data_IF_085933580860
#
_entry.id   IF_085933580860
#
_cell.length_a   1.000
_cell.length_b   1.000
_cell.length_c   1.000
_cell.angle_alpha   90.00
_cell.angle_beta   90.00
_cell.angle_gamma   90.00
#
_symmetry.space_group_name_H-M   'P 1'
#
loop_
_entity.id
_entity.type
_entity.pdbx_description
1 polymer ?
#
# COMPACT_ATOMS: atom_id res chain seq x y z
N UNK A 1 -27.74 28.52 -49.63
CA UNK A 1 -26.82 28.48 -48.32
C UNK A 1 -25.16 28.97 -47.97
N UNK A 2 -25.02 29.82 -47.26
CA UNK A 2 -23.89 30.86 -47.31
C UNK A 2 -22.99 29.61 -46.50
N UNK A 3 -21.84 30.09 -47.15
CA UNK A 3 -20.74 28.94 -46.23
C UNK A 3 -20.65 29.26 -44.35
N UNK A 4 -21.12 30.70 -44.52
CA UNK A 4 -21.00 31.16 -43.02
C UNK A 4 -22.33 31.10 -42.27
N UNK A 5 -23.51 29.86 -42.81
CA UNK A 5 -24.35 29.30 -42.01
C UNK A 5 -24.22 28.16 -41.32
N UNK A 6 -23.02 27.37 -41.45
CA UNK A 6 -22.47 26.52 -40.83
C UNK A 6 -21.84 26.52 -39.75
N UNK A 7 -22.50 26.95 -38.57
CA UNK A 7 -22.06 27.03 -37.35
C UNK A 7 -21.73 25.76 -36.52
N UNK A 8 -20.75 25.48 -35.92
CA UNK A 8 -20.57 24.42 -34.67
C UNK A 8 -21.97 23.96 -34.36
N UNK A 9 -22.03 22.84 -34.51
CA UNK A 9 -23.13 22.01 -33.57
C UNK A 9 -22.94 21.69 -32.33
N UNK A 10 -23.31 21.69 -31.48
CA UNK A 10 -22.97 20.97 -29.93
C UNK A 10 -23.77 19.86 -30.34
N UNK A 11 -22.72 18.81 -29.93
CA UNK A 11 -22.62 17.26 -29.79
C UNK A 11 -23.67 16.53 -28.71
N UNK A 12 -24.28 15.63 -29.14
CA UNK A 12 -25.23 15.55 -27.97
C UNK A 12 -23.95 14.46 -26.70
N UNK A 13 -23.13 14.00 -26.98
CA UNK A 13 -21.73 14.02 -25.79
C UNK A 13 -21.32 15.24 -24.77
N UNK A 14 -21.38 16.13 -25.47
CA UNK A 14 -21.05 17.53 -24.62
C UNK A 14 -22.16 17.84 -23.82
N UNK A 15 -23.42 17.68 -24.30
CA UNK A 15 -24.92 17.63 -23.30
C UNK A 15 -24.59 16.38 -22.52
N UNK A 16 -24.59 15.32 -22.21
CA UNK A 16 -24.30 14.79 -21.41
C UNK A 16 -23.73 14.83 -20.48
N UNK A 17 -22.39 15.47 -20.76
CA UNK A 17 -20.92 16.03 -20.02
C UNK A 17 -21.54 16.57 -19.03
N UNK A 18 -22.25 17.53 -19.66
CA UNK A 18 -22.77 19.07 -18.76
C UNK A 18 -24.12 18.58 -17.87
N UNK A 19 -24.74 17.46 -18.20
CA UNK A 19 -25.68 16.97 -17.33
C UNK A 19 -25.29 16.31 -16.10
N UNK A 20 -24.12 15.28 -16.66
CA UNK A 20 -23.26 14.59 -15.45
C UNK A 20 -22.55 15.58 -14.35
N UNK A 21 -21.66 16.26 -14.72
CA UNK A 21 -21.04 17.63 -14.31
C UNK A 21 -22.48 18.10 -13.32
N UNK A 22 -23.26 18.84 -14.00
CA UNK A 22 -24.61 19.38 -13.32
C UNK A 22 -24.90 18.35 -11.82
N UNK A 23 -25.28 17.03 -12.70
CA UNK A 23 -25.64 16.67 -11.28
C UNK A 23 -24.89 15.95 -10.23
N UNK A 24 -23.41 15.94 -10.53
CA UNK A 24 -22.30 16.00 -9.49
C UNK A 24 -22.27 17.08 -8.55
N UNK A 25 -22.27 18.21 -9.36
CA UNK A 25 -22.41 19.26 -8.58
C UNK A 25 -23.15 19.46 -7.58
N UNK A 26 -24.74 19.15 -8.29
CA UNK A 26 -25.88 18.94 -7.23
C UNK A 26 -25.52 17.86 -5.46
N UNK A 27 -24.75 17.27 -6.43
CA UNK A 27 -24.58 15.98 -4.88
C UNK A 27 -23.60 16.57 -3.98
N UNK A 28 -22.19 17.01 -4.14
CA UNK A 28 -21.46 17.85 -3.44
C UNK A 28 -22.13 18.92 -2.42
N UNK A 29 -23.10 19.86 -3.43
CA UNK A 29 -23.47 21.16 -2.78
C UNK A 29 -24.38 21.21 -1.52
N UNK A 30 -24.85 19.37 -1.61
CA UNK A 30 -25.05 19.00 -0.08
C UNK A 30 -24.99 18.70 0.75
N UNK A 31 -23.45 18.71 1.32
CA UNK A 31 -22.87 18.98 2.20
C UNK A 31 -21.96 19.97 2.34
N UNK A 32 -21.49 20.53 3.11
CA UNK A 32 -20.28 21.09 3.42
C UNK A 32 -18.71 20.98 3.94
N UNK A 33 -19.10 19.41 3.53
CA UNK A 33 -17.52 18.45 3.60
C UNK A 33 -17.33 18.24 2.45
N UNK A 34 -17.27 19.07 1.56
CA UNK A 34 -16.77 19.52 -0.04
C UNK A 34 -16.76 20.34 -0.67
N UNK A 35 -16.32 20.83 -1.44
CA UNK A 35 -15.88 21.86 -1.83
C UNK A 35 -15.06 21.58 -3.65
N UNK A 36 -16.05 22.09 -4.35
CA UNK A 36 -16.15 21.60 -6.17
C UNK A 36 -14.95 22.50 -6.48
N UNK A 37 -14.19 22.03 -6.95
CA UNK A 37 -12.65 22.95 -7.78
C UNK A 37 -13.13 22.94 -8.73
N UNK A 38 -13.79 24.00 -9.66
CA UNK A 38 -14.03 23.82 -10.83
C UNK A 38 -13.37 22.92 -12.07
N UNK A 39 -14.40 22.47 -13.31
CA UNK A 39 -13.50 21.83 -13.85
C UNK A 39 -12.49 22.46 -14.91
N UNK A 40 -10.95 22.23 -15.26
CA UNK A 40 -10.20 22.85 -16.39
C UNK A 40 -10.49 22.55 -17.60
N UNK A 41 -10.96 23.73 -18.32
CA UNK A 41 -11.27 23.67 -19.51
C UNK A 41 -10.21 22.93 -20.89
N UNK A 42 -9.11 22.94 -20.00
CA UNK A 42 -7.67 22.11 -20.83
C UNK A 42 -7.49 20.89 -20.72
N UNK A 43 -8.84 19.86 -20.67
CA UNK A 43 -8.70 18.56 -20.12
C UNK A 43 -7.79 17.42 -20.35
N UNK A 44 -6.94 17.54 -19.93
CA UNK A 44 -6.08 15.72 -20.35
C UNK A 44 -6.40 14.88 -19.72
N UNK A 45 -7.24 14.45 -18.56
CA UNK A 45 -8.17 13.31 -18.08
C UNK A 45 -8.30 13.29 -16.77
N UNK A 46 -8.96 14.40 -16.46
CA UNK A 46 -9.63 15.04 -14.72
C UNK A 46 -10.68 15.98 -15.19
N UNK A 47 -11.97 15.63 -15.40
CA UNK A 47 -13.02 16.77 -15.64
C UNK A 47 -12.98 17.79 -14.94
N UNK A 48 -13.16 16.64 -13.21
CA UNK A 48 -13.03 18.14 -11.93
C UNK A 48 -12.29 17.44 -10.60
N UNK A 49 -12.22 18.60 -9.89
CA UNK A 49 -11.54 17.93 -8.49
C UNK A 49 -12.51 18.57 -7.59
N UNK A 50 -12.66 17.62 -6.54
CA UNK A 50 -13.63 17.78 -4.98
C UNK A 50 -12.23 18.02 -3.94
N UNK A 51 -12.44 19.25 -3.11
CA UNK A 51 -11.35 19.43 -1.96
C UNK A 51 -12.52 19.14 -0.75
N UNK A 52 -11.79 18.60 -0.23
CA UNK A 52 -12.39 17.97 1.67
C UNK A 52 -12.08 19.07 2.53
N UNK A 53 -13.50 18.93 3.54
CA UNK A 53 -12.96 19.95 4.33
C UNK A 53 -13.71 19.38 5.30
N UNK A 54 -13.09 19.82 6.54
CA UNK A 54 -13.06 19.41 7.85
C UNK A 54 -13.29 19.97 8.84
N UNK A 55 -14.73 20.35 9.79
CA UNK A 55 -14.83 20.80 10.32
C UNK A 55 -14.78 22.77 10.13
N UNK A 56 -15.25 23.14 8.56
CA UNK A 56 -15.45 24.04 8.21
C UNK A 56 -13.63 24.57 7.29
N UNK A 57 -13.06 23.73 7.89
CA UNK A 57 -11.87 24.40 7.31
C UNK A 57 -10.77 23.65 6.23
N UNK A 58 -10.33 23.77 4.87
CA UNK A 58 -9.72 23.19 3.99
C UNK A 58 -8.69 22.86 4.03
N UNK A 59 -8.65 21.48 3.87
CA UNK A 59 -7.25 20.48 4.00
C UNK A 59 -6.31 20.18 2.95
N UNK A 60 -6.44 20.91 1.59
CA UNK A 60 -6.07 20.64 0.11
C UNK A 60 -6.09 19.10 0.12
N UNK A 61 -6.59 18.17 0.84
CA UNK A 61 -6.92 16.83 -0.07
C UNK A 61 -7.77 17.20 -1.21
N UNK A 62 -7.41 16.50 -1.79
CA UNK A 62 -8.22 16.43 -3.51
C UNK A 62 -8.82 15.04 -3.72
N UNK A 63 -9.86 15.09 -4.29
CA UNK A 63 -10.19 13.30 -5.00
C UNK A 63 -10.54 14.19 -6.14
N UNK A 64 -9.50 13.12 -7.62
CA UNK A 64 -9.91 13.59 -8.96
C UNK A 64 -10.49 12.60 -9.50
N UNK A 65 -11.39 13.55 -10.36
CA UNK A 65 -13.40 13.16 -10.42
C UNK A 65 -13.02 13.10 -12.69
N UNK A 66 -13.21 11.74 -12.92
CA UNK A 66 -13.38 11.74 -14.61
C UNK A 66 -14.82 11.57 -14.50
N UNK A 67 -15.75 12.61 -15.02
CA UNK A 67 -17.31 12.61 -15.17
C UNK A 67 -17.78 11.84 -16.52
N UNK A 68 -18.43 11.34 -16.78
CA UNK A 68 -19.47 10.36 -17.98
C UNK A 68 -20.63 10.48 -18.02
N UNK A 69 -21.40 11.54 -18.62
CA UNK A 69 -23.11 11.17 -19.29
C UNK A 69 -23.22 10.00 -20.07
N UNK A 70 -24.58 9.49 -19.14
CA UNK A 70 -24.94 8.36 -20.26
C UNK A 70 -26.25 7.65 -20.42
N UNK A 71 -26.87 7.64 -21.92
CA UNK A 71 -28.27 6.92 -22.11
C UNK A 71 -28.36 5.58 -22.35
N UNK A 72 -27.43 4.50 -21.95
CA UNK A 72 -27.53 3.19 -22.10
C UNK A 72 -27.44 2.39 -21.50
N UNK A 73 -28.58 1.32 -21.62
CA UNK A 73 -29.54 0.21 -20.66
C UNK A 73 -28.63 0.38 -19.76
N UNK A 74 -29.07 -0.25 -18.88
CA UNK A 74 -28.00 -1.00 -17.44
C UNK A 74 -27.93 -2.41 -18.36
N UNK A 75 -26.81 -3.04 -17.62
CA UNK A 75 -26.70 -4.79 -17.95
C UNK A 75 -27.49 -5.34 -16.90
N UNK A 76 -27.75 -6.83 -16.95
CA UNK A 76 -28.76 -7.39 -16.59
C UNK A 76 -28.52 -7.77 -15.77
N UNK A 77 -27.41 -7.44 -14.64
CA UNK A 77 -26.88 -7.16 -13.11
C UNK A 77 -27.23 -6.10 -12.43
N UNK A 78 -27.66 -5.26 -13.13
CA UNK A 78 -27.97 -3.29 -12.75
C UNK A 78 -27.20 -2.53 -13.47
N UNK A 79 -25.22 -3.17 -13.41
CA UNK A 79 -24.43 -2.59 -13.43
C UNK A 79 -24.37 -1.59 -14.87
N UNK A 80 -23.41 -0.47 -14.83
CA UNK A 80 -23.41 0.27 -16.21
C UNK A 80 -21.66 0.10 -16.35
N UNK A 81 -21.87 -0.53 -17.96
CA UNK A 81 -20.79 -0.45 -18.44
C UNK A 81 -20.12 0.71 -19.87
N UNK A 82 -19.00 1.70 -19.72
CA UNK A 82 -18.50 3.11 -20.37
C UNK A 82 -17.49 2.91 -20.80
N UNK A 83 -17.21 2.64 -22.12
CA UNK A 83 -15.83 2.50 -22.86
C UNK A 83 -14.89 3.91 -22.70
N UNK A 84 -13.65 4.16 -21.71
CA UNK A 84 -12.97 4.99 -21.41
C UNK A 84 -11.78 5.09 -22.65
N UNK A 85 -10.85 5.83 -22.90
CA UNK A 85 -9.64 6.18 -23.57
C UNK A 85 -8.89 5.77 -22.71
N UNK A 86 -7.57 4.56 -22.57
CA UNK A 86 -6.81 4.62 -21.95
C UNK A 86 -6.14 5.88 -21.07
N UNK A 87 -5.65 6.73 -22.20
CA UNK A 87 -5.03 8.08 -21.44
C UNK A 87 -5.41 8.21 -20.66
N UNK A 88 -7.32 8.98 -20.37
CA UNK A 88 -7.81 9.30 -18.91
C UNK A 88 -7.08 8.42 -17.79
N UNK A 89 -7.78 7.17 -18.08
CA UNK A 89 -6.78 6.07 -16.82
C UNK A 89 -5.71 6.41 -16.97
N UNK A 90 -4.38 6.73 -17.51
CA UNK A 90 -2.94 6.77 -16.64
C UNK A 90 -3.01 8.18 -16.61
N UNK A 91 -3.95 8.98 -16.62
CA UNK A 91 -3.70 10.00 -16.12
C UNK A 91 -4.16 10.06 -14.39
N UNK A 92 -5.45 9.27 -14.47
CA UNK A 92 -5.83 9.21 -13.34
C UNK A 92 -4.91 8.28 -12.13
N UNK A 93 -4.62 7.30 -12.71
CA UNK A 93 -3.55 6.48 -11.86
C UNK A 93 -2.55 7.33 -11.45
N UNK A 94 -1.81 8.18 -11.80
CA UNK A 94 -0.77 9.26 -11.50
C UNK A 94 -1.47 9.99 -10.27
N UNK A 95 -2.43 10.52 -10.28
CA UNK A 95 -3.11 11.01 -9.07
C UNK A 95 -3.86 10.21 -8.08
N UNK A 96 -3.30 10.24 -6.49
CA UNK A 96 -4.25 9.79 -5.27
C UNK A 96 -5.70 10.35 -5.14
N UNK A 97 -6.41 8.73 -4.67
CA UNK A 97 -7.62 8.92 -4.49
C UNK A 97 -8.70 9.42 -5.78
N UNK A 98 -8.50 8.69 -7.44
CA UNK A 98 -9.16 9.03 -8.40
C UNK A 98 -9.89 8.30 -8.40
N UNK A 99 -10.95 8.77 -9.03
CA UNK A 99 -12.52 7.46 -9.65
C UNK A 99 -13.02 8.07 -10.94
N UNK A 100 -13.79 7.23 -11.66
CA UNK A 100 -14.98 7.56 -12.04
C UNK A 100 -16.10 7.84 -11.86
N UNK A 101 -17.09 8.87 -12.27
CA UNK A 101 -18.64 8.89 -12.01
C UNK A 101 -19.20 8.85 -13.37
N UNK A 102 -20.30 8.41 -12.96
CA UNK A 102 -21.14 8.29 -14.37
C UNK A 102 -22.09 8.42 -13.78
N UNK A 103 -23.10 9.22 -15.07
CA UNK A 103 -24.45 9.71 -14.41
C UNK A 103 -25.48 8.73 -15.93
N UNK A 104 -26.48 8.20 -15.06
CA UNK A 104 -26.67 7.38 -15.85
C UNK A 104 -28.50 8.39 -16.55
N UNK A 105 -28.59 9.28 -17.07
CA UNK A 105 -30.01 10.01 -17.74
C UNK A 105 -31.59 9.06 -17.11
N UNK A 106 -31.31 7.90 -17.99
CA UNK A 106 -32.39 7.15 -17.57
C UNK A 106 -33.32 7.30 -16.28
N UNK A 107 -32.24 7.02 -15.41
CA UNK A 107 -32.20 6.75 -13.89
C UNK A 107 -32.11 8.07 -13.01
N UNK A 108 -31.80 9.24 -13.64
CA UNK A 108 -30.95 9.90 -12.61
C UNK A 108 -29.86 9.43 -11.55
N UNK A 109 -29.43 8.99 -11.74
CA UNK A 109 -28.43 8.39 -10.62
C UNK A 109 -26.91 8.69 -11.14
N UNK A 110 -26.28 9.03 -10.53
CA UNK A 110 -24.48 9.05 -10.13
C UNK A 110 -23.69 7.12 -9.95
N UNK A 111 -23.66 6.66 -10.25
CA UNK A 111 -22.52 6.17 -9.94
C UNK A 111 -20.72 5.54 -10.54
N UNK A 112 -20.38 5.07 -9.50
CA UNK A 112 -18.74 5.31 -9.17
C UNK A 112 -18.08 4.14 -9.32
N UNK A 113 -16.58 4.08 -10.26
CA UNK A 113 -15.76 3.32 -10.32
C UNK A 113 -14.13 3.62 -9.81
N UNK A 114 -13.86 3.02 -8.95
CA UNK A 114 -12.44 3.25 -8.34
C UNK A 114 -11.20 3.11 -9.38
N UNK A 115 -10.53 3.50 -9.67
CA UNK A 115 -9.18 3.51 -10.85
C UNK A 115 -8.79 2.45 -10.14
N UNK A 116 -8.40 2.17 -8.98
CA UNK A 116 -8.03 0.57 -8.60
C UNK A 116 -8.81 -0.96 -8.60
N UNK A 117 -10.02 -0.94 -9.16
CA UNK A 117 -10.89 -1.72 -9.30
C UNK A 117 -10.93 -2.14 -10.70
N UNK A 118 -10.86 -0.48 -11.57
CA UNK A 118 -10.52 -0.93 -13.13
C UNK A 118 -9.59 -1.55 -13.19
N UNK A 119 -8.23 -1.09 -12.71
CA UNK A 119 -6.86 -1.72 -12.83
C UNK A 119 -6.93 -3.25 -12.53
N UNK A 120 -7.30 -3.75 -11.38
CA UNK A 120 -7.76 -5.06 -10.93
C UNK A 120 -8.07 -5.67 -11.90
N UNK A 121 -9.34 -5.31 -12.55
CA UNK A 121 -9.69 -6.18 -13.58
C UNK A 121 -9.48 -6.62 -14.70
N UNK A 122 -8.37 -5.41 -15.41
CA UNK A 122 -7.55 -5.36 -16.55
C UNK A 122 -6.34 -6.53 -16.49
N UNK A 123 -5.50 -6.24 -15.38
CA UNK A 123 -4.68 -7.39 -14.80
C UNK A 123 -5.27 -8.50 -15.03
N UNK A 124 -5.98 -9.55 -14.89
CA UNK A 124 -5.98 -11.03 -14.92
C UNK A 124 -6.77 -11.17 -16.29
N UNK A 125 -6.65 -9.68 -17.24
CA UNK A 125 -6.88 -10.20 -18.70
C UNK A 125 -6.03 -11.05 -19.61
N UNK A 126 -6.22 -11.98 -20.76
CA UNK A 126 -5.55 -12.27 -21.60
C UNK A 126 -4.70 -11.57 -21.98
N UNK A 127 -4.77 -10.17 -22.42
CA UNK A 127 -4.10 -9.33 -23.26
C UNK A 127 -4.21 -8.12 -22.25
N UNK A 128 -2.93 -7.59 -21.95
CA UNK A 128 -2.25 -6.58 -21.49
C UNK A 128 -3.46 -5.25 -21.66
N UNK A 129 -4.24 -4.99 -20.58
CA UNK A 129 -4.68 -3.49 -20.77
C UNK A 129 -3.85 -2.16 -21.19
N UNK A 130 -2.56 -2.39 -21.53
CA UNK A 130 -1.45 -1.55 -21.90
C UNK A 130 -1.84 -1.53 -23.68
N UNK A 131 -2.09 -2.77 -24.23
CA UNK A 131 -2.60 -2.51 -25.78
C UNK A 131 -3.14 -1.93 -26.36
N UNK A 132 -4.92 -1.80 -25.22
CA UNK A 132 -5.78 -1.40 -25.90
C UNK A 132 -5.85 0.22 -26.09
N UNK A 133 -6.47 0.91 -26.78
CA UNK A 133 -6.42 2.19 -27.15
C UNK A 133 -8.08 2.49 -26.08
N UNK A 134 -8.77 1.67 -25.83
CA UNK A 134 -9.90 1.86 -24.94
C UNK A 134 -10.42 0.90 -23.81
N UNK A 135 -10.98 1.13 -22.53
CA UNK A 135 -11.10 0.10 -21.69
C UNK A 135 -12.37 0.46 -21.03
N UNK A 136 -13.42 -0.82 -20.74
CA UNK A 136 -14.50 -0.99 -20.03
C UNK A 136 -14.63 -0.82 -18.74
N UNK A 137 -15.25 0.70 -18.23
CA UNK A 137 -15.12 0.49 -16.55
C UNK A 137 -16.88 -0.05 -16.53
N UNK A 138 -16.74 -0.69 -15.69
CA UNK A 138 -17.76 -0.79 -14.84
C UNK A 138 -18.00 -0.11 -13.67
N UNK A 139 -19.65 -0.06 -13.38
CA UNK A 139 -20.53 1.23 -12.63
C UNK A 139 -21.00 0.19 -11.88
N UNK A 140 -20.58 -0.56 -10.97
CA UNK A 140 -21.93 -1.42 -9.84
C UNK A 140 -22.16 -1.10 -9.03
N UNK A 141 -21.86 0.30 -8.16
CA UNK A 141 -22.42 0.91 -6.84
C UNK A 141 -22.76 2.42 -7.78
N UNK A 142 -23.88 2.85 -6.89
CA UNK A 142 -24.45 4.37 -6.46
C UNK A 142 -23.64 5.23 -6.03
N UNK A 143 -23.24 6.78 -6.33
CA UNK A 143 -22.52 7.38 -6.13
C UNK A 143 -23.48 8.28 -4.61
N UNK A 144 -23.33 7.86 -3.83
CA UNK A 144 -23.95 8.36 -2.32
C UNK A 144 -23.02 9.77 -1.97
N UNK A 145 -23.62 10.25 -0.85
CA UNK A 145 -23.03 11.56 0.14
C UNK A 145 -22.38 10.31 1.25
N UNK A 146 -22.65 9.54 1.52
CA UNK A 146 -22.08 8.37 2.22
C UNK A 146 -20.75 7.92 1.74
N UNK A 147 -20.65 7.51 0.67
CA UNK A 147 -19.69 6.72 0.19
C UNK A 147 -18.53 7.73 -0.42
N UNK A 148 -19.13 8.54 -0.71
CA UNK A 148 -18.04 10.16 -0.83
C UNK A 148 -17.07 10.95 0.22
N UNK A 149 -18.29 10.33 1.35
CA UNK A 149 -17.28 10.90 3.14
C UNK A 149 -16.76 9.73 2.99
N UNK A 150 -16.97 8.10 2.91
CA UNK A 150 -15.95 7.51 3.32
C UNK A 150 -14.86 7.48 2.36
N UNK A 151 -14.82 8.26 1.19
CA UNK A 151 -13.57 7.92 0.05
C UNK A 151 -12.68 9.59 0.62
N UNK A 152 -13.56 10.76 1.25
CA UNK A 152 -12.92 11.10 1.87
C UNK A 152 -12.08 11.07 3.56
N UNK A 153 -12.83 10.40 4.11
CA UNK A 153 -11.88 9.79 4.80
C UNK A 153 -10.98 9.10 4.53
N UNK A 154 -10.75 8.24 3.99
CA UNK A 154 -10.04 7.20 3.34
C UNK A 154 -8.39 7.92 2.71
N UNK A 155 -9.04 9.38 1.69
CA UNK A 155 -8.43 10.19 1.40
C UNK A 155 -7.85 11.21 2.30
N UNK A 156 -8.02 11.29 3.36
CA UNK A 156 -7.47 12.40 4.80
C UNK A 156 -6.50 11.17 5.70
N UNK A 157 -7.29 10.21 5.41
CA UNK A 157 -6.02 9.42 6.33
C UNK A 157 -4.72 9.09 5.84
N UNK A 158 -4.73 8.72 4.44
CA UNK A 158 -3.68 8.59 3.67
C UNK A 158 -2.95 9.68 3.32
N UNK A 159 -3.60 10.80 3.40
CA UNK A 159 -2.87 12.41 2.95
C UNK A 159 -2.23 12.74 4.56
N UNK A 160 -3.01 12.11 5.84
CA UNK A 160 -1.76 12.49 7.11
C UNK A 160 -0.90 11.97 6.74
N UNK A 161 -0.75 10.60 6.42
CA UNK A 161 0.18 9.29 6.85
C UNK A 161 1.51 10.26 5.82
N UNK A 162 1.28 10.74 4.40
CA UNK A 162 2.03 10.92 3.59
C UNK A 162 2.40 11.69 3.96
N UNK A 163 1.90 13.35 4.85
CA UNK A 163 2.62 13.93 5.48
C UNK A 163 3.73 14.27 6.46
N UNK A 164 3.04 13.02 7.24
CA UNK A 164 4.06 12.77 8.38
C UNK A 164 5.01 11.74 8.30
N UNK A 165 4.91 11.42 7.35
CA UNK A 165 5.99 10.46 6.75
C UNK A 165 6.96 11.87 5.92
N UNK A 166 6.93 12.85 4.96
CA UNK A 166 7.55 13.74 4.57
C UNK A 166 7.93 14.36 6.09
N UNK A 167 7.32 14.71 6.90
CA UNK A 167 7.79 15.83 8.18
C UNK A 167 8.92 14.90 9.10
N UNK A 168 8.96 13.35 9.04
CA UNK A 168 9.75 12.41 9.64
C UNK A 168 11.18 12.49 8.98
N UNK A 169 11.01 12.39 7.42
CA UNK A 169 12.34 12.25 6.67
C UNK A 169 13.07 13.84 6.69
N UNK A 170 12.20 14.88 6.92
CA UNK A 170 12.77 16.14 6.55
C UNK A 170 13.39 17.10 7.89
N UNK A 171 13.03 16.09 8.85
CA UNK A 171 13.64 16.48 10.73
C UNK A 171 14.60 16.12 10.84
N UNK A 172 15.91 16.57 11.17
CA UNK A 172 17.30 15.86 11.51
C UNK A 172 17.02 15.67 12.98
N UNK A 173 15.65 15.85 13.93
CA UNK A 173 15.60 15.58 15.28
C UNK A 173 14.51 13.97 15.13
N UNK A 174 15.05 13.01 15.16
CA UNK A 174 14.45 11.89 15.18
C UNK A 174 13.28 11.64 16.75
N UNK A 175 14.06 12.73 17.95
CA UNK A 175 13.30 12.71 19.14
C UNK A 175 11.53 13.06 19.17
N UNK A 176 11.62 14.31 18.19
CA UNK A 176 10.34 15.58 18.32
C UNK A 176 9.60 14.61 17.49
N UNK A 177 9.84 14.13 16.72
CA UNK A 177 8.76 13.28 15.58
C UNK A 177 8.24 12.20 16.22
N UNK A 178 8.28 11.77 17.28
CA UNK A 178 7.56 10.25 17.49
C UNK A 178 6.11 11.03 18.39
N UNK A 179 6.76 12.24 19.23
CA UNK A 179 5.86 13.08 19.72
C UNK A 179 4.62 14.05 19.36
N UNK A 180 5.35 14.58 17.74
CA UNK A 180 4.47 15.20 17.49
C UNK A 180 3.81 14.28 16.70
N UNK A 181 3.79 13.13 16.22
CA UNK A 181 3.18 12.06 15.33
C UNK A 181 2.15 11.58 16.82
N UNK A 182 2.77 11.66 17.64
CA UNK A 182 1.65 10.70 18.79
C UNK A 182 0.52 12.24 19.12
N UNK A 183 0.72 13.01 19.31
CA UNK A 183 0.07 14.74 19.81
C UNK A 183 -1.18 14.67 18.08
N UNK A 184 -0.59 14.49 17.12
CA UNK A 184 -1.41 14.88 15.68
C UNK A 184 -2.03 13.02 15.42
N UNK A 185 -1.89 12.19 16.59
CA UNK A 185 -2.71 10.72 15.78
C UNK A 185 -4.61 11.02 16.16
N UNK A 186 -4.90 12.24 15.15
CA UNK A 186 -6.73 11.51 15.19
C UNK A 186 -6.73 9.83 15.03
N UNK A 187 -8.02 9.67 15.79
CA UNK A 187 -8.25 8.13 15.88
C UNK A 187 -8.28 7.46 14.16
N UNK A 188 -7.52 6.65 13.91
CA UNK A 188 -7.83 6.20 12.62
C UNK A 188 -9.14 5.29 12.43
N UNK A 189 -10.10 6.06 11.51
CA UNK A 189 -11.71 5.60 11.10
C UNK A 189 -11.14 4.94 9.98
N UNK A 190 -11.43 3.68 10.19
CA UNK A 190 -11.42 2.40 9.26
C UNK A 190 -12.98 2.50 8.66
N UNK A 191 -12.93 2.72 7.28
CA UNK A 191 -14.43 2.28 6.52
C UNK A 191 -15.42 1.27 6.70
N UNK A 192 -16.53 1.33 6.99
CA UNK A 192 -17.00 0.12 6.95
C UNK A 192 -17.52 -0.82 5.48
N UNK A 193 -17.06 0.04 4.34
CA UNK A 193 -17.18 -0.61 3.29
C UNK A 193 -15.67 -1.12 3.14
N UNK A 194 -15.50 -2.48 2.77
CA UNK A 194 -14.43 -3.38 2.64
C UNK A 194 -13.58 -3.25 1.81
N UNK A 195 -13.98 -2.68 0.37
CA UNK A 195 -12.92 -2.21 -0.73
C UNK A 195 -12.07 -1.24 0.14
N UNK A 196 -13.12 0.13 0.60
CA UNK A 196 -12.18 0.90 1.14
C UNK A 196 -11.16 0.80 2.09
N UNK A 197 -11.79 0.08 3.15
CA UNK A 197 -10.78 -0.34 4.52
C UNK A 197 -9.61 -1.03 3.96
N UNK A 198 -9.83 -2.29 2.94
CA UNK A 198 -8.73 -2.86 2.18
C UNK A 198 -7.93 -2.28 1.63
N UNK A 199 -7.83 -1.28 0.93
CA UNK A 199 -7.40 -0.15 0.14
C UNK A 199 -6.60 0.98 1.51
N UNK A 200 -7.41 0.96 2.23
CA UNK A 200 -6.50 1.80 3.62
C UNK A 200 -5.15 0.73 4.03
N UNK A 201 -5.67 -0.20 4.22
CA UNK A 201 -4.69 -1.10 4.80
C UNK A 201 -3.81 -1.47 4.09
N UNK A 202 -3.77 -1.79 2.62
CA UNK A 202 -2.65 -1.42 1.33
C UNK A 202 -1.67 -0.43 1.98
N UNK A 203 -2.31 0.89 2.04
CA UNK A 203 -1.75 2.44 1.85
C UNK A 203 -1.25 2.79 3.42
N UNK A 204 -1.65 2.01 3.75
CA UNK A 204 -0.78 1.79 5.80
C UNK A 204 0.23 1.36 5.91
N UNK A 205 0.29 -0.10 5.09
CA UNK A 205 1.63 -1.12 4.94
C UNK A 205 2.25 -0.59 4.01
N UNK A 206 1.90 -0.08 2.90
CA UNK A 206 3.31 0.40 1.58
C UNK A 206 3.97 1.68 2.29
N UNK A 207 3.24 2.50 2.94
CA UNK A 207 4.01 3.65 3.74
C UNK A 207 4.76 3.70 5.02
N UNK A 208 4.64 1.98 5.41
CA UNK A 208 5.54 1.85 6.52
C UNK A 208 4.67 2.35 8.14
N UNK A 209 3.38 2.19 7.72
CA UNK A 209 2.84 3.11 8.91
C UNK A 209 1.79 1.48 9.66
N UNK A 210 3.31 0.70 10.46
CA UNK A 210 2.89 -0.69 11.06
C UNK A 210 2.51 0.03 12.58
N UNK A 211 2.64 0.57 12.76
CA UNK A 211 2.19 1.09 14.72
C UNK A 211 0.77 1.20 14.21
N UNK A 212 0.16 2.00 12.98
CA UNK A 212 -1.34 2.42 12.88
C UNK A 212 -2.03 1.65 12.44
N UNK A 213 -1.54 0.33 11.43
CA UNK A 213 -2.11 -1.08 11.35
C UNK A 213 -2.55 -1.44 12.75
N UNK A 214 -1.58 -1.95 13.40
CA UNK A 214 -1.50 -2.71 14.58
C UNK A 214 -2.28 -1.93 15.48
N UNK A 215 -2.90 -0.29 16.13
CA UNK A 215 -3.55 0.45 16.56
C UNK A 215 -5.22 -0.13 16.10
N UNK A 216 -5.30 -0.15 14.57
CA UNK A 216 -6.58 -0.03 14.29
C UNK A 216 -6.47 -1.62 14.11
N UNK A 217 -6.35 -2.66 14.58
CA UNK A 217 -6.23 -4.18 14.02
C UNK A 217 -8.04 -5.12 14.24
N UNK A 218 -8.47 -4.19 15.34
CA UNK A 218 -10.02 -4.37 15.69
C UNK A 218 -10.80 -3.99 14.88
N UNK A 219 -10.75 -2.55 14.62
CA UNK A 219 -11.46 -2.20 13.60
C UNK A 219 -11.66 -2.69 11.82
N UNK A 220 -10.15 -2.92 11.42
CA UNK A 220 -9.99 -3.86 10.55
C UNK A 220 -10.67 -5.17 10.52
N UNK A 221 -10.21 -5.95 11.30
CA UNK A 221 -10.84 -7.42 11.30
C UNK A 221 -12.75 -7.38 11.61
N UNK A 222 -13.39 -5.91 12.12
CA UNK A 222 -14.38 -5.92 12.21
C UNK A 222 -15.42 -5.75 11.06
N UNK A 223 -14.15 -5.38 9.80
CA UNK A 223 -14.93 -4.89 8.73
C UNK A 223 -14.47 -6.08 7.96
N UNK A 224 -13.38 -6.45 7.69
CA UNK A 224 -12.74 -7.05 6.99
C UNK A 224 -13.34 -8.81 6.84
N UNK A 225 -13.45 -9.02 8.28
CA UNK A 225 -13.17 -10.67 8.84
C UNK A 225 -11.68 -10.98 8.80
N UNK A 226 -11.60 -12.19 9.65
CA UNK A 226 -10.14 -12.39 9.95
C UNK A 226 -9.65 -13.17 8.79
N UNK A 227 -10.47 -13.70 7.81
CA UNK A 227 -9.56 -14.51 6.57
C UNK A 227 -9.40 -14.22 5.32
N UNK A 228 -10.04 -12.42 5.76
CA UNK A 228 -10.16 -11.67 4.35
C UNK A 228 -8.64 -11.42 3.82
N UNK A 229 -8.23 -11.32 2.82
CA UNK A 229 -6.96 -11.44 2.13
C UNK A 229 -5.95 -10.23 2.44
N UNK A 230 -6.87 -8.80 2.45
CA UNK A 230 -6.25 -7.55 2.93
C UNK A 230 -5.66 -7.55 4.72
N UNK A 231 -6.80 -8.50 5.69
CA UNK A 231 -6.19 -8.76 7.08
C UNK A 231 -4.76 -9.18 7.00
N UNK A 232 -4.01 -9.75 5.74
CA UNK A 232 -2.49 -9.69 5.62
C UNK A 232 -1.57 -8.72 6.07
N UNK A 233 -1.99 -7.54 5.52
CA UNK A 233 -1.10 -6.17 5.86
C UNK A 233 -1.42 -6.61 7.37
N UNK A 234 -2.57 -6.41 7.65
CA UNK A 234 -2.23 -5.67 9.34
C UNK A 234 -1.66 -7.05 10.11
N UNK A 235 -1.50 -8.65 9.55
CA UNK A 235 -0.77 -9.41 10.31
C UNK A 235 0.67 -8.77 9.98
N UNK A 236 1.07 -8.62 8.72
CA UNK A 236 2.12 -8.36 8.33
C UNK A 236 2.60 -6.97 9.41
N UNK A 237 1.93 -6.56 9.79
CA UNK A 237 2.33 -5.30 10.56
C UNK A 237 2.78 -5.76 11.81
N UNK A 238 1.88 -6.75 12.79
CA UNK A 238 2.28 -7.09 14.05
C UNK A 238 3.54 -8.04 13.91
N UNK A 239 3.79 -8.74 12.61
CA UNK A 239 4.99 -9.36 12.45
C UNK A 239 6.29 -8.59 12.71
N UNK A 240 6.23 -7.44 11.53
CA UNK A 240 7.10 -6.43 12.00
C UNK A 240 7.42 -5.70 12.80
N UNK A 241 6.30 -5.24 13.85
CA UNK A 241 6.68 -4.66 15.30
C UNK A 241 7.13 -6.11 16.23
N UNK A 242 6.46 -7.34 16.19
CA UNK A 242 7.29 -8.17 16.80
C UNK A 242 8.90 -8.31 16.17
N UNK A 243 8.92 -8.39 15.39
CA UNK A 243 10.54 -8.69 14.66
C UNK A 243 11.38 -7.50 15.42
N UNK A 244 10.82 -5.96 15.33
CA UNK A 244 11.20 -5.16 16.37
C UNK A 244 11.91 -5.03 17.75
N UNK A 245 11.62 -4.20 18.00
CA UNK A 245 12.56 -4.01 20.17
C UNK A 245 11.22 -3.99 20.65
N UNK A 246 9.89 -4.07 20.00
CA UNK A 246 8.54 -3.66 20.58
C UNK A 246 7.96 -5.44 21.07
N UNK A 247 7.69 -5.39 22.32
CA UNK A 247 6.84 -7.19 23.15
C UNK A 247 6.00 -7.27 21.92
N UNK A 248 6.08 -8.80 21.61
CA UNK A 248 5.07 -8.61 20.39
C UNK A 248 3.61 -8.88 21.06
N UNK A 249 3.02 -9.13 20.31
CA UNK A 249 1.26 -9.21 20.67
C UNK A 249 1.16 -10.74 20.02
N UNK A 250 2.03 -11.81 21.00
CA UNK A 250 1.48 -13.35 20.63
C UNK A 250 0.62 -13.40 20.50
N UNK A 251 -1.05 -13.51 20.43
CA UNK A 251 -2.31 -13.65 19.58
C UNK A 251 -2.33 -13.49 18.38
N UNK A 252 -2.00 -11.95 18.29
CA UNK A 252 -1.90 -11.47 17.14
C UNK A 252 -1.06 -12.06 16.11
N UNK A 253 0.47 -12.46 16.64
CA UNK A 253 1.46 -13.33 15.61
C UNK A 253 1.10 -14.41 15.11
N UNK A 254 0.37 -15.57 16.08
CA UNK A 254 -0.50 -16.62 15.85
C UNK A 254 -1.54 -16.46 15.02
N UNK A 255 -2.47 -15.84 14.95
CA UNK A 255 -3.35 -15.49 14.21
C UNK A 255 -2.76 -15.49 13.01
N UNK A 256 -1.36 -14.30 12.41
CA UNK A 256 -0.84 -14.32 11.51
C UNK A 256 -0.41 -15.54 10.69
N UNK A 257 0.22 -16.48 12.03
CA UNK A 257 0.46 -17.77 11.44
C UNK A 257 -0.70 -18.79 10.97
N UNK A 258 -1.42 -18.67 11.18
CA UNK A 258 -2.31 -19.25 11.07
C UNK A 258 -3.43 -18.98 9.43
N UNK A 259 -3.19 -17.68 9.54
CA UNK A 259 -3.88 -16.87 8.22
C UNK A 259 -2.97 -17.08 7.12
N UNK A 260 -1.93 -17.25 7.30
CA UNK A 260 -1.06 -17.07 5.94
C UNK A 260 -0.64 -19.01 6.12
N UNK A 261 -0.47 -19.44 6.88
CA UNK A 261 -0.85 -21.22 6.39
C UNK A 261 -2.11 -21.63 5.60
N UNK A 262 -3.21 -21.16 5.85
CA UNK A 262 -4.31 -20.65 5.75
C UNK A 262 -4.14 -20.81 3.93
N UNK A 263 -3.31 -19.99 3.25
CA UNK A 263 -3.33 -19.44 2.53
C UNK A 263 -2.01 -20.36 1.61
N UNK A 264 -0.91 -20.64 2.15
CA UNK A 264 -0.09 -21.52 1.09
C UNK A 264 -1.25 -22.89 1.00
N UNK A 265 -2.03 -23.02 1.62
CA UNK A 265 -3.21 -23.81 0.74
C UNK A 265 -3.71 -23.64 0.04
N UNK A 266 -4.32 -22.19 -0.69
CA UNK A 266 -4.69 -22.39 -1.50
C UNK A 266 -3.79 -22.22 -3.44
N UNK A 267 -2.38 -22.12 -3.17
CA UNK A 267 -1.89 -22.36 -3.88
C UNK A 267 -1.77 -21.29 -4.83
N UNK A 268 -2.69 -19.68 -4.33
CA UNK A 268 -2.48 -18.89 -4.83
C UNK A 268 -1.43 -17.45 -4.94
N UNK A 269 -0.72 -17.82 -3.46
CA UNK A 269 0.82 -17.12 -2.97
C UNK A 269 1.91 -17.48 -3.61
N UNK A 270 2.56 -16.57 -3.94
CA UNK A 270 4.03 -17.74 -3.97
C UNK A 270 4.82 -18.25 -2.37
N UNK A 271 4.92 -19.23 -2.75
CA UNK A 271 4.90 -20.20 -1.47
C UNK A 271 6.14 -19.99 -0.49
N UNK A 272 7.48 -19.31 -1.70
CA UNK A 272 8.71 -18.94 -0.71
C UNK A 272 8.22 -17.99 0.59
N UNK A 273 7.43 -16.78 -0.61
CA UNK A 273 7.47 -15.25 0.04
C UNK A 273 6.36 -15.55 1.57
N UNK A 274 5.34 -16.84 1.70
CA UNK A 274 4.87 -17.21 2.62
C UNK A 274 5.67 -17.67 3.55
N UNK A 275 6.20 -18.70 3.26
CA UNK A 275 7.01 -19.17 4.00
C UNK A 275 8.14 -18.05 5.02
N UNK A 276 8.59 -16.97 4.40
CA UNK A 276 9.54 -15.89 4.67
C UNK A 276 9.08 -15.19 5.50
N UNK A 277 7.53 -15.02 5.01
CA UNK A 277 6.65 -14.75 6.10
C UNK A 277 6.49 -15.15 7.48
N UNK A 278 6.23 -16.14 7.18
CA UNK A 278 5.83 -17.00 8.45
C UNK A 278 7.43 -17.47 9.70
N UNK A 279 8.13 -17.43 8.91
CA UNK A 279 9.60 -17.06 9.22
C UNK A 279 9.70 -16.16 10.48
N UNK A 280 9.56 -15.54 9.81
CA UNK A 280 9.70 -13.75 10.55
C UNK A 280 8.87 -14.27 11.64
N UNK A 281 7.71 -14.22 11.59
CA UNK A 281 6.63 -14.59 12.40
C UNK A 281 6.77 -15.53 13.72
N UNK A 282 7.33 -17.02 13.73
CA UNK A 282 8.15 -17.92 13.96
C UNK A 282 9.35 -17.28 15.07
N UNK A 283 10.13 -16.37 14.51
CA UNK A 283 11.55 -15.59 14.94
C UNK A 283 10.81 -14.32 16.07
N UNK A 284 9.90 -13.99 15.53
CA UNK A 284 9.34 -13.34 16.28
C UNK A 284 8.87 -13.39 17.71
N UNK A 285 8.29 -14.90 17.67
CA UNK A 285 7.55 -15.99 19.16
C UNK A 285 8.92 -16.38 19.83
N UNK A 286 10.45 -16.25 19.06
CA UNK A 286 11.27 -16.79 19.24
C UNK A 286 11.58 -18.59 18.93
N UNK A 287 10.79 -19.03 18.12
CA UNK A 287 10.45 -20.34 17.88
C UNK A 287 11.34 -20.24 16.97
N UNK A 288 12.57 -20.25 16.92
CA UNK A 288 14.07 -19.91 16.13
C UNK A 288 14.17 -21.39 15.07
N UNK A 289 13.99 -22.81 16.03
CA UNK A 289 14.54 -23.99 14.91
C UNK A 289 13.31 -24.22 13.92
N UNK A 290 12.11 -23.60 14.15
CA UNK A 290 10.66 -23.45 13.12
C UNK A 290 10.87 -22.67 11.89
N UNK A 291 11.30 -21.23 12.85
CA UNK A 291 11.73 -20.10 11.78
C UNK A 291 12.99 -20.72 11.12
N UNK A 292 14.09 -20.91 11.05
CA UNK A 292 14.94 -21.72 10.56
C UNK A 292 14.65 -22.70 9.60
N UNK A 293 13.73 -23.35 9.67
CA UNK A 293 13.41 -24.63 8.53
C UNK A 293 12.11 -23.56 7.40
N UNK A 294 11.72 -22.60 8.03
CA UNK A 294 10.70 -22.42 7.23
C UNK A 294 11.76 -21.15 6.30
N UNK A 295 12.79 -20.65 6.81
CA UNK A 295 13.73 -19.64 6.16
C UNK A 295 14.66 -20.40 4.91
N UNK A 296 14.81 -21.88 5.09
CA UNK A 296 15.24 -22.42 4.08
C UNK A 296 14.71 -23.06 2.87
N UNK A 297 13.16 -23.53 3.42
CA UNK A 297 12.29 -23.78 2.75
C UNK A 297 12.33 -22.62 1.71
N UNK A 298 11.95 -21.21 2.33
CA UNK A 298 11.64 -20.48 1.01
C UNK A 298 12.91 -20.01 0.46
N UNK A 299 14.35 -20.14 0.35
CA UNK A 299 15.46 -20.43 0.06
C UNK A 299 15.57 -21.00 -1.14
N UNK A 300 14.60 -22.30 -0.89
CA UNK A 300 14.74 -23.54 -2.00
C UNK A 300 13.83 -23.16 -3.11
N UNK A 301 12.68 -21.74 -2.61
CA UNK A 301 12.09 -21.29 -4.00
C UNK A 301 12.40 -20.85 -4.71
N UNK A 302 12.62 -21.03 -6.88
CA UNK A 302 13.22 -20.60 -7.24
C UNK A 302 12.74 -18.77 -7.66
N UNK A 303 11.62 -19.10 -7.57
CA UNK A 303 11.01 -17.64 -7.93
C UNK A 303 11.24 -16.46 -6.62
N UNK A 304 11.09 -16.98 -5.41
CA UNK A 304 11.90 -16.19 -4.04
C UNK A 304 13.07 -15.65 -4.12
N UNK A 305 14.13 -16.74 -4.25
CA UNK A 305 15.78 -16.83 -4.77
C UNK A 305 15.92 -16.30 -5.96
N UNK A 306 15.07 -15.64 -6.88
CA UNK A 306 15.24 -15.00 -8.04
C UNK A 306 15.12 -13.84 -7.55
N UNK A 307 14.78 -12.89 -6.54
CA UNK A 307 15.01 -11.63 -6.41
C UNK A 307 16.31 -11.51 -4.83
N UNK A 308 16.94 -10.53 -5.36
CA UNK A 308 18.30 -10.70 -4.99
C UNK A 308 18.03 -9.97 -3.20
N UNK A 309 17.41 -8.98 -3.77
CA UNK A 309 17.64 -7.93 -2.40
C UNK A 309 16.42 -8.98 -1.17
N UNK A 310 15.35 -9.49 -1.27
CA UNK A 310 14.50 -10.32 -0.52
C UNK A 310 15.07 -11.82 -0.34
N UNK A 311 16.13 -12.27 -1.19
CA UNK A 311 16.52 -13.27 -0.71
C UNK A 311 17.72 -13.12 -0.15
N UNK A 312 18.39 -12.05 0.22
CA UNK A 312 19.91 -11.56 1.34
C UNK A 312 19.24 -11.14 2.53
N UNK A 313 17.91 -10.52 2.42
CA UNK A 313 16.40 -10.28 3.60
C UNK A 313 16.86 -11.16 4.31
N UNK A 314 16.64 -13.03 3.48
CA UNK A 314 16.09 -14.16 4.11
C UNK A 314 17.42 -14.74 4.88
N UNK A 315 18.69 -14.77 3.96
CA UNK A 315 19.59 -15.03 4.45
C UNK A 315 20.25 -14.74 5.84
N UNK A 316 19.77 -12.73 5.33
CA UNK A 316 20.31 -12.70 7.01
C UNK A 316 19.14 -13.41 8.18
N UNK A 317 17.90 -12.96 7.87
CA UNK A 317 17.41 -13.48 8.98
C UNK A 317 17.15 -15.20 9.60
N UNK A 318 18.30 -15.87 8.74
CA UNK A 318 18.38 -17.33 8.55
C UNK A 318 19.28 -17.00 9.85
N UNK A 319 20.57 -16.16 9.14
CA UNK A 319 21.94 -16.35 10.32
C UNK A 319 21.86 -15.75 11.87
N UNK A 320 20.53 -14.62 11.82
CA UNK A 320 19.88 -14.63 12.86
C UNK A 320 19.65 -15.65 13.90
N UNK A 321 18.49 -16.15 13.57
CA UNK A 321 18.11 -17.41 13.89
C UNK A 321 19.01 -18.66 13.96
N UNK A 322 20.12 -18.72 12.90
CA UNK A 322 21.02 -19.75 13.95
C UNK A 322 22.12 -19.28 14.99
N UNK A 323 22.22 -17.71 14.77
CA UNK A 323 23.19 -17.37 16.11
C UNK A 323 22.50 -17.57 17.65
N UNK A 324 21.16 -17.56 17.27
CA UNK A 324 20.00 -17.67 18.51
C UNK A 324 19.92 -18.86 19.32
N UNK A 325 20.40 -19.65 17.79
CA UNK A 325 20.32 -21.50 18.54
C UNK A 325 22.03 -21.50 18.82
N UNK A 326 22.76 -20.72 18.92
CA UNK A 326 24.07 -21.19 19.06
C UNK A 326 25.03 -21.24 18.33
N UNK A 327 24.75 -20.94 16.34
CA UNK A 327 25.37 -21.65 15.65
C UNK A 327 26.21 -20.61 14.71
N UNK A 328 27.12 -20.03 15.45
CA UNK A 328 27.42 -18.95 15.31
C UNK A 328 28.34 -18.82 13.71
N UNK A 329 29.19 -19.76 13.50
CA UNK A 329 29.94 -19.77 12.11
C UNK A 329 29.30 -20.08 11.01
N UNK A 330 28.30 -20.85 11.23
CA UNK A 330 26.91 -21.19 10.08
C UNK A 330 25.93 -19.70 9.43
N UNK A 331 25.93 -19.08 10.69
CA UNK A 331 25.41 -17.64 11.17
C UNK A 331 26.40 -16.96 9.96
N UNK A 332 27.59 -17.00 10.66
CA UNK A 332 28.48 -16.23 9.75
C UNK A 332 28.38 -15.99 8.37
N UNK A 333 28.04 -17.66 7.79
CA UNK A 333 28.52 -17.78 6.17
C UNK A 333 27.08 -17.27 5.90
N UNK A 334 25.66 -17.11 6.29
CA UNK A 334 24.62 -16.48 6.02
C UNK A 334 24.46 -15.19 5.61
N UNK A 335 25.55 -14.53 6.48
CA UNK A 335 25.53 -13.36 6.56
C UNK A 335 26.19 -13.03 5.26
N UNK A 336 27.47 -13.46 5.03
CA UNK A 336 28.17 -13.27 3.94
C UNK A 336 27.30 -13.60 2.84
N UNK A 337 26.81 -14.44 2.64
CA UNK A 337 25.48 -15.01 1.36
C UNK A 337 24.90 -13.53 1.00
N UNK A 338 23.75 -13.21 2.12
CA UNK A 338 23.26 -11.58 2.24
C UNK A 338 24.05 -10.47 1.94
N UNK A 339 25.11 -10.27 1.71
CA UNK A 339 26.30 -9.37 1.47
C UNK A 339 26.58 -9.71 0.13
N UNK A 340 26.70 -10.76 -0.53
CA UNK A 340 26.83 -11.18 -1.90
C UNK A 340 25.66 -11.03 -2.79
N UNK A 341 24.17 -10.91 -2.29
CA UNK A 341 23.31 -10.86 -2.77
C UNK A 341 23.29 -8.75 -2.67
N UNK A 342 23.16 -9.10 -1.59
CA UNK A 342 23.03 -7.00 -1.42
C UNK A 342 23.95 -6.44 -0.78
N UNK A 343 25.02 -6.15 -1.05
CA UNK A 343 26.57 -5.49 -0.80
C UNK A 343 26.01 -4.05 0.16
N UNK A 344 25.27 -4.07 0.21
CA UNK A 344 24.73 -2.43 1.00
C UNK A 344 23.64 -2.62 2.31
N UNK A 345 24.02 -3.82 2.41
CA UNK A 345 22.77 -4.27 3.86
C UNK A 345 23.14 -3.94 5.07
N UNK A 346 22.60 -3.31 5.60
CA UNK A 346 23.12 -2.59 6.65
C UNK A 346 23.26 -3.64 8.12
N UNK A 347 22.26 -4.31 7.83
CA UNK A 347 21.77 -5.24 9.35
C UNK A 347 22.68 -6.17 9.20
N UNK A 348 23.14 -7.10 7.94
CA UNK A 348 24.07 -7.83 7.45
C UNK A 348 25.76 -8.05 7.63
N UNK A 349 25.76 -6.33 7.31
CA UNK A 349 26.87 -5.69 7.92
C UNK A 349 27.31 -5.74 9.28
N UNK A 350 26.29 -5.34 10.53
CA UNK A 350 26.33 -5.30 11.83
C UNK A 350 26.48 -6.90 12.63
N UNK A 351 25.70 -7.61 11.86
CA UNK A 351 25.77 -8.98 12.49
C UNK A 351 27.29 -9.45 12.41
N UNK A 352 27.78 -9.57 11.13
CA UNK A 352 29.37 -9.84 10.72
C UNK A 352 29.93 -8.55 11.77
N UNK A 353 29.92 -7.71 11.97
CA UNK A 353 31.28 -6.84 13.01
C UNK A 353 31.10 -7.55 14.04
N UNK A 354 29.41 -8.07 14.46
CA UNK A 354 29.91 -8.24 16.84
C UNK A 354 30.23 -9.79 16.10
N UNK A 355 29.93 -10.29 14.85
CA UNK A 355 30.36 -12.18 15.22
C UNK A 355 32.27 -11.83 15.07
N UNK A 356 32.98 -10.62 14.11
CA UNK A 356 34.31 -10.81 14.63
C UNK A 356 34.55 -10.12 15.80
N UNK A 357 33.85 -9.26 16.35
CA UNK A 357 33.97 -8.52 17.60
C UNK A 357 34.12 -9.72 19.00
N UNK A 358 33.15 -10.53 18.35
CA UNK A 358 32.91 -11.38 19.37
C UNK A 358 34.24 -12.69 19.47
N UNK A 359 34.90 -13.01 18.52
CA UNK A 359 36.08 -13.71 18.33
C UNK A 359 37.23 -12.89 18.37
N UNK A 360 37.36 -11.91 18.95
CA UNK A 360 38.42 -10.95 19.45
C UNK A 360 39.49 -10.18 17.71
N UNK A 361 38.54 -10.76 16.58
CA UNK A 361 38.75 -10.21 15.53
C UNK A 361 38.25 -8.66 15.33
N UNK A 362 39.29 -7.74 15.94
CA UNK A 362 38.66 -6.27 16.03
C UNK A 362 39.25 -5.59 14.78
N UNK A 363 39.73 -5.54 14.01
CA UNK A 363 39.99 -5.44 12.72
C UNK A 363 39.25 -4.90 11.60
N UNK A 364 38.90 -6.27 11.60
CA UNK A 364 38.02 -6.59 10.65
C UNK A 364 36.23 -6.42 11.41
N UNK A 365 35.78 -6.89 12.59
CA UNK A 365 35.05 -5.90 13.16
C UNK A 365 34.42 -4.68 13.04
N UNK A 366 36.05 -3.63 12.90
CA UNK A 366 36.03 -2.17 12.34
C UNK A 366 35.34 -2.14 10.78
N UNK A 367 36.12 -2.99 9.93
CA UNK A 367 36.14 -2.69 8.81
C UNK A 367 34.37 -3.35 8.55
N UNK A 368 33.81 -3.78 9.09
CA UNK A 368 32.18 -4.16 8.98
C UNK A 368 31.13 -3.19 9.46
N UNK A 369 31.56 -2.38 11.06
CA UNK A 369 31.12 -0.82 10.98
C UNK A 369 31.14 0.07 10.36
N UNK A 370 32.65 0.13 9.57
CA UNK A 370 32.72 1.51 9.07
C UNK A 370 31.44 1.40 7.75
N UNK A 371 31.24 0.30 7.13
CA UNK A 371 30.64 -0.01 6.21
C UNK A 371 28.86 0.40 6.78
N UNK A 372 28.19 -0.01 7.91
CA UNK A 372 27.16 0.11 8.88
C UNK A 372 26.93 2.01 8.41
N UNK A 373 28.18 2.58 8.82
CA UNK A 373 27.99 3.90 9.03
C UNK A 373 27.79 4.57 8.00
N UNK A 374 28.81 4.01 6.79
CA UNK A 374 28.74 4.65 5.55
C UNK A 374 27.61 4.77 4.64
N UNK A 375 26.87 3.24 4.90
CA UNK A 375 25.60 2.91 4.25
C UNK A 375 24.58 3.63 4.36
N UNK A 376 24.85 4.48 6.12
CA UNK A 376 23.33 4.72 6.82
C UNK A 376 23.64 6.12 6.42
N UNK A 377 24.86 6.78 6.23
CA UNK A 377 24.65 8.14 5.75
C UNK A 377 24.26 8.56 4.55
N UNK A 378 24.64 7.31 3.23
CA UNK A 378 24.36 7.22 2.26
C UNK A 378 22.41 7.79 1.86
N UNK A 379 22.10 6.84 2.57
CA UNK A 379 20.32 6.56 2.90
C UNK A 379 19.77 8.13 3.88
N UNK A 380 20.59 8.73 4.18
CA UNK A 380 20.39 10.10 5.22
C UNK A 380 19.70 9.53 6.64
N UNK A 381 20.15 8.63 7.12
CA UNK A 381 19.89 7.86 8.38
C UNK A 381 21.17 8.83 9.39
N UNK A 382 20.52 8.61 10.83
CA UNK A 382 21.36 8.98 11.65
C UNK A 382 22.22 7.34 11.83
N UNK A 383 23.40 7.88 11.91
CA UNK A 383 24.28 6.25 12.51
C UNK A 383 23.84 6.08 13.50
N UNK A 384 23.47 4.32 13.52
CA UNK A 384 23.00 3.48 14.26
C UNK A 384 24.13 3.32 15.77
N UNK A 385 25.15 3.57 15.84
CA UNK A 385 25.88 3.88 16.38
C UNK A 385 25.65 4.81 17.54
N UNK A 386 24.54 5.49 17.96
CA UNK A 386 23.71 6.58 19.14
C UNK A 386 22.51 6.07 19.48
N UNK A 387 22.01 5.10 18.78
CA UNK A 387 21.13 4.44 19.02
C UNK A 387 20.23 3.02 18.34
N UNK A 388 20.37 1.87 18.91
CA UNK A 388 20.12 0.68 18.66
C UNK A 388 18.27 1.24 17.94
N UNK A 389 17.53 2.02 17.62
CA UNK A 389 16.38 2.14 17.76
C UNK A 389 15.95 2.17 15.92
N UNK A 390 15.07 1.29 15.88
CA UNK A 390 14.42 1.53 14.57
C UNK A 390 14.51 1.81 13.32
N UNK A 391 14.32 1.11 12.13
CA UNK A 391 13.90 1.65 10.83
C UNK A 391 14.93 1.17 9.54
N UNK A 392 15.76 -0.05 10.10
CA UNK A 392 15.87 -0.86 8.38
C UNK A 392 14.83 -1.43 8.42
N UNK A 393 13.83 -1.34 8.58
CA UNK A 393 12.91 -2.52 8.26
C UNK A 393 11.64 -1.45 7.19
N UNK A 394 12.15 0.04 7.47
CA UNK A 394 11.12 0.36 6.74
C UNK A 394 11.20 0.92 4.58
N UNK A 395 12.75 -0.04 4.53
CA UNK A 395 12.88 0.14 2.95
C UNK A 395 13.34 -0.90 2.37
N UNK A 396 12.51 -2.05 2.93
CA UNK A 396 12.45 -3.52 2.59
C UNK A 396 10.70 -3.71 2.49
N UNK A 397 9.99 -3.02 2.41
CA UNK A 397 8.64 -3.43 2.60
C UNK A 397 8.69 -3.88 1.01
N UNK A 398 8.54 -5.38 1.30
CA UNK A 398 8.28 -5.94 0.09
C UNK A 398 7.21 -5.77 -0.94
N UNK A 399 7.10 -5.08 -2.43
CA UNK A 399 6.53 -5.51 -2.63
C UNK A 399 6.40 -6.66 -3.52
N UNK A 400 6.66 -7.39 -3.22
CA UNK A 400 7.62 -8.95 -3.24
C UNK A 400 6.37 -9.69 -2.73
N UNK A 401 6.35 -9.72 -1.40
CA UNK A 401 5.74 -10.55 -0.27
C UNK A 401 3.75 -11.02 -1.04
N UNK A 402 3.60 -10.36 -1.61
CA UNK A 402 2.09 -10.12 -2.38
C UNK A 402 2.40 -9.18 -3.64
N UNK A 403 2.86 -10.41 -4.83
CA UNK A 403 2.58 -9.41 -6.13
C UNK A 403 1.07 -8.68 -5.89
N UNK A 404 1.02 -7.24 -6.42
CA UNK A 404 -0.10 -6.30 -6.95
C UNK A 404 -0.87 -7.06 -7.35
N UNK A 405 -1.23 -8.21 -8.05
CA UNK A 405 -1.61 -8.53 -8.61
C UNK A 405 -2.63 -10.00 -8.19
N UNK A 406 -2.15 -10.30 -6.72
CA UNK A 406 -2.84 -11.30 -6.41
C UNK A 406 -3.84 -11.33 -5.44
N UNK A 407 -4.35 -10.26 -4.95
CA UNK A 407 -5.00 -9.81 -4.32
C UNK A 407 -6.44 -9.87 -4.84
N UNK A 408 -7.14 -10.79 -5.97
CA UNK A 408 -7.98 -10.44 -6.41
C UNK A 408 -9.09 -11.56 -6.37
N UNK A 409 -9.95 -11.61 -5.08
CA UNK A 409 -11.14 -12.14 -5.52
C UNK A 409 -12.41 -11.25 -4.59
#
# INVERSE_FOLDING_TARGET
MSSFDNLPKRDRNHALEDEAEAAFQALISRSADFLFQGSDRKDYGTDCQIEVVVGGQVTNVRLHVQLKGTERALNADGSLSIAVERTNLNYLVAQPYSFFVAYHVPTKSLRVSFVEAVLRRYEHGARGWTEQQSLTVSFTEELTLERLQSLANLALSGSRIARDHRIAQSTSSLQAVPDMLRAARPELHVPEDVSLARQLAGQLYESGADGALSAAFEPFIAVLGADHDAMGFCYMAEINLGMGYQIPDTGRIEAALTHFRSKLETGRYQVGSLQYTMGNALSALGREEEAKTLYVAALEDPDFRGVPEIAAQCHKNLGTSLERLGNEDIAAEHYLEALRLSPNLPEAHNALAHYHHRHGRYEEALQYFDRVVFTERQLGRPSAISGWRTNSFQSWRCTVCFPRNQWSA
#
